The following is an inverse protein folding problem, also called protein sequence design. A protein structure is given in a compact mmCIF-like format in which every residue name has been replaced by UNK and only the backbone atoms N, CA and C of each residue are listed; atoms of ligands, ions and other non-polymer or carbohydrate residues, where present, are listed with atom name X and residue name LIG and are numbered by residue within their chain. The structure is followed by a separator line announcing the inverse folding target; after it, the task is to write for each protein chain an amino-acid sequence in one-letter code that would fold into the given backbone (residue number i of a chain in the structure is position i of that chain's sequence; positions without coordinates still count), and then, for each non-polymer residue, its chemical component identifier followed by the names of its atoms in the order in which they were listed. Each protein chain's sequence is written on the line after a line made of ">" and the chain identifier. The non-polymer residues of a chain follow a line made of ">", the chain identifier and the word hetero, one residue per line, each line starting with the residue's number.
data_IF_809787089927
#
_entry.id   IF_809787089927
#
_cell.length_a   1.000
_cell.length_b   1.000
_cell.length_c   1.000
_cell.angle_alpha   90.00
_cell.angle_beta   90.00
_cell.angle_gamma   90.00
#
_symmetry.space_group_name_H-M   'P 1'
#
loop_
_entity.id
_entity.type
_entity.pdbx_description
1 polymer ?
#
# COMPACT_ATOMS: atom_id res chain seq x y z
N UNK A 1 76.43 -30.36 -21.75
CA UNK A 1 75.57 -29.16 -21.50
C UNK A 1 74.19 -29.78 -22.36
N UNK A 2 73.42 -30.01 -21.28
CA UNK A 2 72.44 -30.66 -21.38
C UNK A 2 70.73 -30.07 -20.93
N UNK A 3 70.46 -29.52 -21.77
CA UNK A 3 68.87 -28.67 -21.74
C UNK A 3 67.76 -29.55 -21.16
N UNK A 4 67.75 -29.15 -19.92
CA UNK A 4 66.44 -30.19 -19.55
C UNK A 4 65.23 -29.28 -20.41
N UNK A 5 64.19 -29.48 -20.67
CA UNK A 5 62.49 -29.28 -20.65
C UNK A 5 61.53 -29.32 -20.03
N UNK A 6 61.51 -28.03 -19.23
CA UNK A 6 60.57 -28.10 -18.51
C UNK A 6 59.39 -28.56 -18.87
N UNK A 7 58.47 -29.21 -18.78
CA UNK A 7 57.21 -30.12 -18.99
C UNK A 7 56.23 -29.10 -18.11
N UNK A 8 55.52 -28.38 -18.52
CA UNK A 8 54.51 -27.23 -18.03
C UNK A 8 53.20 -28.45 -18.43
N UNK A 9 52.96 -29.00 -17.09
CA UNK A 9 51.29 -29.58 -17.18
C UNK A 9 50.26 -28.78 -18.00
N UNK A 10 49.29 -29.64 -18.53
CA UNK A 10 48.52 -29.02 -19.10
C UNK A 10 47.49 -28.00 -18.54
N UNK A 11 46.73 -26.90 -19.06
CA UNK A 11 45.82 -26.27 -18.42
C UNK A 11 44.57 -26.90 -17.81
N UNK A 12 44.64 -27.26 -16.46
CA UNK A 12 43.42 -27.66 -15.78
C UNK A 12 42.12 -26.64 -16.01
N UNK A 13 40.63 -27.48 -16.71
CA UNK A 13 39.51 -27.12 -17.39
C UNK A 13 38.61 -26.17 -16.10
N UNK A 14 38.15 -24.93 -16.12
CA UNK A 14 37.80 -24.35 -15.34
C UNK A 14 36.36 -24.83 -14.42
N UNK A 15 35.19 -24.91 -15.85
CA UNK A 15 34.12 -25.34 -15.38
C UNK A 15 33.73 -26.71 -14.32
N UNK A 16 34.51 -27.64 -14.52
CA UNK A 16 34.36 -28.79 -14.29
C UNK A 16 34.69 -28.90 -12.78
N UNK A 17 35.59 -28.01 -12.18
CA UNK A 17 35.84 -28.00 -10.57
C UNK A 17 34.30 -27.32 -10.13
N UNK A 18 33.74 -26.09 -10.81
CA UNK A 18 33.15 -25.37 -10.23
C UNK A 18 31.48 -26.17 -10.05
N UNK A 19 31.26 -26.78 -10.77
CA UNK A 19 30.07 -27.41 -10.77
C UNK A 19 30.11 -28.52 -9.40
N UNK A 20 30.51 -29.57 -8.97
CA UNK A 20 31.10 -30.32 -7.69
C UNK A 20 31.07 -29.34 -6.54
N UNK A 21 32.28 -28.53 -6.92
CA UNK A 21 31.90 -27.78 -5.39
C UNK A 21 30.86 -27.02 -5.19
N UNK A 22 30.03 -26.12 -6.33
CA UNK A 22 28.69 -25.57 -6.35
C UNK A 22 27.59 -26.27 -5.66
N UNK A 23 27.92 -27.60 -6.08
CA UNK A 23 26.72 -28.92 -5.81
C UNK A 23 26.60 -29.27 -4.23
N UNK A 24 28.55 -29.39 -3.94
CA UNK A 24 28.24 -29.83 -2.67
C UNK A 24 28.20 -28.36 -1.35
N UNK A 25 28.65 -27.34 -1.94
CA UNK A 25 28.53 -25.97 -1.19
C UNK A 25 26.56 -25.95 -1.14
N UNK A 26 25.95 -26.35 -1.97
CA UNK A 26 24.58 -26.09 -1.99
C UNK A 26 24.15 -27.51 -1.13
N UNK A 27 24.36 -28.32 -1.36
CA UNK A 27 24.01 -29.69 -0.53
C UNK A 27 24.53 -29.02 1.30
N UNK A 28 25.40 -28.87 1.37
CA UNK A 28 25.72 -28.29 2.83
C UNK A 28 25.50 -27.10 3.29
N UNK A 29 25.00 -26.37 2.30
CA UNK A 29 24.12 -25.13 2.86
C UNK A 29 22.26 -25.83 3.14
N UNK A 30 21.69 -26.97 2.22
CA UNK A 30 20.30 -27.52 2.43
C UNK A 30 20.47 -28.29 3.39
N UNK A 31 21.80 -29.18 4.15
CA UNK A 31 21.93 -29.55 5.59
C UNK A 31 22.08 -28.62 6.36
N UNK A 32 22.56 -27.49 6.70
CA UNK A 32 22.53 -26.20 7.83
C UNK A 32 21.24 -25.58 7.49
N UNK A 33 20.73 -25.46 6.84
CA UNK A 33 19.42 -24.91 6.43
C UNK A 33 18.01 -25.87 7.35
N UNK A 34 18.10 -27.28 6.66
CA UNK A 34 17.11 -28.44 7.52
C UNK A 34 17.54 -28.09 8.78
N UNK A 35 18.97 -28.67 9.29
CA UNK A 35 19.10 -28.11 10.72
C UNK A 35 18.97 -26.93 11.40
N UNK A 36 18.91 -25.85 11.04
CA UNK A 36 18.65 -24.40 11.18
C UNK A 36 17.40 -23.96 11.45
N UNK A 37 16.49 -24.41 10.51
CA UNK A 37 15.29 -24.11 10.02
C UNK A 37 14.74 -22.60 10.86
N UNK A 38 14.34 -23.15 12.11
CA UNK A 38 14.19 -21.78 12.57
C UNK A 38 14.43 -20.38 12.68
N UNK A 39 15.40 -20.38 12.12
CA UNK A 39 16.51 -19.01 11.87
C UNK A 39 16.04 -18.55 10.54
N UNK A 40 15.81 -19.45 9.31
CA UNK A 40 15.17 -18.91 8.26
C UNK A 40 13.69 -19.00 7.96
N UNK A 41 13.25 -19.73 8.88
CA UNK A 41 11.23 -19.71 9.04
C UNK A 41 11.18 -18.11 9.08
N UNK A 42 11.42 -17.34 9.64
CA UNK A 42 11.15 -15.81 9.84
C UNK A 42 10.87 -14.74 8.29
N UNK A 43 12.12 -15.35 7.90
CA UNK A 43 13.20 -14.65 7.07
C UNK A 43 12.00 -15.12 6.04
N UNK A 44 11.68 -16.53 5.71
CA UNK A 44 10.57 -16.98 4.25
C UNK A 44 8.70 -16.05 5.09
N UNK A 45 8.43 -16.45 6.11
CA UNK A 45 7.50 -15.83 6.29
C UNK A 45 7.25 -14.54 6.02
N UNK A 46 8.29 -13.50 6.12
CA UNK A 46 8.27 -12.35 5.74
C UNK A 46 8.33 -12.09 4.01
N UNK A 47 9.16 -12.71 3.46
CA UNK A 47 8.71 -13.08 2.26
C UNK A 47 7.70 -13.37 1.62
N UNK A 48 7.04 -14.36 2.04
CA UNK A 48 5.80 -15.13 2.02
C UNK A 48 4.55 -13.93 1.87
N UNK A 49 4.46 -13.33 3.12
CA UNK A 49 3.56 -12.62 3.65
C UNK A 49 3.44 -10.95 2.13
N UNK A 50 4.87 -10.77 1.86
CA UNK A 50 5.19 -9.56 0.94
C UNK A 50 4.64 -10.02 -0.22
N UNK A 51 4.90 -11.25 -0.70
CA UNK A 51 4.41 -11.99 -1.86
C UNK A 51 3.02 -12.24 -1.80
N UNK A 52 2.05 -12.33 -1.37
CA UNK A 52 1.10 -12.63 -0.69
C UNK A 52 -0.04 -11.02 -0.70
N UNK A 53 0.91 -10.10 0.11
CA UNK A 53 0.72 -9.06 -0.46
C UNK A 53 0.65 -8.08 -1.45
N UNK A 54 1.45 -8.53 -2.37
CA UNK A 54 2.10 -7.64 -3.89
C UNK A 54 0.88 -8.40 -5.38
N UNK A 55 0.95 -9.71 -4.71
CA UNK A 55 0.33 -10.64 -6.11
C UNK A 55 -1.34 -11.08 -5.90
N UNK A 56 -1.47 -10.81 -4.28
CA UNK A 56 -3.05 -11.67 -4.43
C UNK A 56 -3.96 -10.78 -3.19
N UNK A 57 -3.35 -10.18 -2.18
CA UNK A 57 -4.17 -9.04 -1.51
C UNK A 57 -3.46 -8.45 -0.67
N UNK A 58 -3.59 -7.06 -1.15
CA UNK A 58 -2.89 -5.85 -0.87
C UNK A 58 -3.07 -5.72 0.71
N UNK A 59 -4.88 -6.27 1.21
CA UNK A 59 -5.18 -5.72 2.35
C UNK A 59 -4.22 -5.68 3.48
N UNK A 60 -3.86 -5.34 5.11
CA UNK A 60 -2.58 -5.22 5.74
C UNK A 60 -3.25 -5.90 6.69
N UNK A 61 -2.94 -7.56 6.80
CA UNK A 61 -3.28 -8.36 7.76
C UNK A 61 -2.89 -7.78 9.46
N UNK A 62 -1.63 -7.34 9.35
CA UNK A 62 -0.98 -7.01 10.45
C UNK A 62 -1.87 -5.79 11.38
N UNK A 63 -2.15 -5.14 12.56
CA UNK A 63 -2.81 -4.44 13.51
C UNK A 63 -1.91 -2.87 13.28
N UNK A 64 -0.64 -3.08 12.51
CA UNK A 64 0.20 -1.95 12.47
C UNK A 64 0.20 -1.89 11.19
N UNK A 65 -0.13 -0.70 10.89
CA UNK A 65 -0.12 0.08 9.35
C UNK A 65 0.79 1.22 9.67
N UNK A 66 1.45 1.46 7.97
CA UNK A 66 2.66 2.25 8.23
C UNK A 66 1.96 3.28 6.73
N UNK A 67 1.92 4.18 7.02
CA UNK A 67 1.76 5.58 5.68
C UNK A 67 2.67 6.12 5.65
N UNK A 68 3.23 5.51 3.68
CA UNK A 68 4.20 5.71 3.33
C UNK A 68 4.27 7.24 2.63
N UNK A 69 2.89 7.79 2.13
CA UNK A 69 2.65 8.59 1.29
C UNK A 69 2.53 10.12 2.28
N UNK A 70 2.65 10.90 2.15
CA UNK A 70 2.39 12.21 2.75
C UNK A 70 1.03 12.90 2.84
N UNK A 71 0.48 11.96 3.09
CA UNK A 71 -1.27 12.50 2.44
C UNK A 71 -2.23 12.96 4.01
N UNK A 72 -1.16 12.14 5.34
CA UNK A 72 -1.36 12.65 6.32
C UNK A 72 -0.06 12.60 7.15
N UNK A 73 -0.08 13.40 8.33
CA UNK A 73 1.41 13.69 9.57
C UNK A 73 1.87 12.57 10.02
N UNK A 74 0.93 11.71 9.57
CA UNK A 74 1.46 10.38 10.29
C UNK A 74 2.12 8.79 9.62
N UNK A 75 3.22 8.41 10.18
CA UNK A 75 4.10 6.86 9.76
C UNK A 75 3.21 6.07 9.65
N UNK A 76 2.74 5.65 11.48
CA UNK A 76 2.41 4.77 12.25
C UNK A 76 1.37 5.00 12.88
N UNK A 77 -0.06 3.87 12.07
CA UNK A 77 -1.30 4.13 13.17
C UNK A 77 -1.60 2.36 13.17
N UNK A 78 -1.97 2.13 14.48
CA UNK A 78 -2.50 1.06 15.18
C UNK A 78 -4.52 1.01 14.77
N UNK A 79 -4.52 -0.48 13.75
CA UNK A 79 -6.20 -0.55 13.58
C UNK A 79 -6.69 -0.92 15.02
N UNK A 80 -7.57 -0.63 15.20
CA UNK A 80 -8.45 -0.57 16.78
C UNK A 80 -9.57 -1.52 16.32
N UNK A 81 -10.33 -1.68 15.06
CA UNK A 81 -11.24 -2.70 14.88
C UNK A 81 -10.76 -3.39 13.12
N UNK A 82 -11.34 -4.37 13.68
CA UNK A 82 -10.86 -5.57 11.79
C UNK A 82 -12.28 -5.30 11.22
N UNK A 83 -12.72 -5.72 10.17
CA UNK A 83 -13.58 -5.42 9.34
C UNK A 83 -14.70 -6.42 10.00
N UNK A 84 -15.82 -5.42 10.25
CA UNK A 84 -17.18 -5.95 11.10
C UNK A 84 -18.68 -6.42 10.12
N UNK A 85 -19.11 -7.32 10.06
CA UNK A 85 -20.23 -7.61 9.24
C UNK A 85 -21.42 -6.01 9.37
N UNK A 86 -21.26 -5.74 10.22
CA UNK A 86 -22.05 -4.11 10.31
C UNK A 86 -21.00 -3.07 10.87
N UNK A 87 -20.62 -2.10 9.53
CA UNK A 87 -19.22 -1.06 9.79
C UNK A 87 -19.72 -0.32 11.69
N UNK A 88 -19.11 -0.16 12.06
CA UNK A 88 -18.91 1.20 12.98
C UNK A 88 -19.51 2.32 12.38
N UNK A 89 -20.47 3.33 13.56
CA UNK A 89 -20.56 4.13 13.32
C UNK A 89 -20.08 4.92 12.79
N UNK A 90 -19.07 5.41 12.02
CA UNK A 90 -18.12 6.52 11.51
C UNK A 90 -18.17 7.92 12.29
N UNK A 91 -17.60 8.79 12.96
CA UNK A 91 -17.69 10.40 13.10
C UNK A 91 -17.06 10.86 12.33
N UNK A 92 -17.08 12.13 11.93
CA UNK A 92 -16.30 13.74 11.23
C UNK A 92 -14.90 13.59 12.52
N UNK A 93 -14.02 12.68 11.27
CA UNK A 93 -12.79 12.97 12.56
C UNK A 93 -12.14 11.76 12.54
N UNK A 94 -12.90 10.58 12.55
CA UNK A 94 -12.04 9.29 12.32
C UNK A 94 -11.18 9.29 11.38
N UNK A 95 -10.28 8.15 11.69
CA UNK A 95 -9.59 7.86 10.85
C UNK A 95 -9.66 6.23 10.18
N UNK A 96 -9.61 5.84 9.13
CA UNK A 96 -9.91 5.02 8.21
C UNK A 96 -8.99 4.58 7.82
N UNK A 97 -8.74 2.95 7.40
CA UNK A 97 -8.27 1.91 6.92
C UNK A 97 -9.26 1.83 5.44
N UNK A 98 -9.08 2.11 4.44
CA UNK A 98 -10.50 1.40 3.44
C UNK A 98 -9.39 0.75 1.95
N UNK A 99 -11.07 -0.06 1.36
CA UNK A 99 -9.65 -0.46 0.21
C UNK A 99 -10.70 0.30 -0.96
N UNK A 100 -9.23 0.93 -1.68
CA UNK A 100 -9.69 1.73 -3.01
C UNK A 100 -10.35 1.26 -4.08
N UNK A 101 -11.59 2.05 -4.39
CA UNK A 101 -12.39 1.37 -5.42
C UNK A 101 -13.18 2.51 -6.41
N UNK A 102 -12.14 3.75 -6.76
CA UNK A 102 -12.70 4.91 -7.40
C UNK A 102 -12.33 4.48 -8.81
N UNK A 103 -12.96 5.58 -9.71
CA UNK A 103 -12.62 5.37 -11.08
C UNK A 103 -10.95 5.36 -11.70
N UNK A 104 -10.33 6.10 -10.60
CA UNK A 104 -8.81 5.64 -11.25
C UNK A 104 -8.71 4.63 -11.30
N UNK A 105 -9.04 3.83 -10.91
CA UNK A 105 -7.96 2.41 -10.50
C UNK A 105 -8.37 1.97 -12.93
N UNK A 106 -9.33 2.57 -13.40
CA UNK A 106 -9.50 2.43 -14.67
C UNK A 106 -8.00 2.70 -15.20
N UNK A 107 -7.23 3.90 -15.19
CA UNK A 107 -6.01 3.91 -15.68
C UNK A 107 -4.83 3.83 -14.64
N UNK A 108 -5.24 3.46 -13.51
CA UNK A 108 -4.10 2.52 -12.70
C UNK A 108 -4.55 1.72 -11.81
N UNK A 109 -4.66 0.24 -12.59
CA UNK A 109 -5.24 -0.90 -12.35
C UNK A 109 -4.69 -1.63 -10.61
N UNK A 110 -3.51 -0.78 -10.54
CA UNK A 110 -2.74 -1.39 -9.29
C UNK A 110 -3.39 -0.59 -7.92
N UNK A 111 -4.10 0.37 -8.11
CA UNK A 111 -4.82 1.05 -7.17
C UNK A 111 -5.98 0.13 -6.79
N UNK A 112 -6.53 -1.17 -7.55
CA UNK A 112 -7.61 -1.51 -7.31
C UNK A 112 -7.64 -2.33 -5.73
N UNK A 113 -8.46 -1.86 -4.93
CA UNK A 113 -7.99 -2.35 -3.28
C UNK A 113 -7.22 -2.10 -2.46
N UNK A 114 -6.07 -0.89 -3.28
CA UNK A 114 -5.07 -0.67 -2.30
C UNK A 114 -5.38 -0.05 -1.30
N UNK A 115 -4.82 -0.54 -0.09
CA UNK A 115 -5.03 0.33 1.38
C UNK A 115 -5.04 1.47 1.47
N UNK A 116 -5.88 2.68 1.87
CA UNK A 116 -5.58 3.81 1.57
C UNK A 116 -6.22 4.16 2.68
N UNK A 117 -5.28 5.27 3.84
CA UNK A 117 -5.56 5.83 5.00
C UNK A 117 -6.23 7.20 4.82
N UNK A 118 -6.66 7.11 5.33
CA UNK A 118 -7.36 8.58 5.32
C UNK A 118 -8.51 9.32 6.48
N UNK A 119 -8.56 10.68 6.97
CA UNK A 119 -9.42 11.26 7.55
C UNK A 119 -11.21 11.26 7.59
N UNK A 120 -12.31 10.72 7.77
CA UNK A 120 -13.26 10.90 7.79
C UNK A 120 -13.26 12.91 8.14
N UNK A 121 -14.03 13.35 6.57
CA UNK A 121 -14.53 14.94 6.81
C UNK A 121 -16.25 15.07 6.60
N UNK A 122 -16.87 14.36 6.01
CA UNK A 122 -18.02 14.45 5.29
C UNK A 122 -18.81 12.80 6.03
N UNK A 123 -20.30 12.97 6.63
CA UNK A 123 -20.98 11.92 6.82
C UNK A 123 -22.50 11.94 6.03
N UNK A 124 -23.13 10.41 5.97
CA UNK A 124 -24.21 10.89 5.34
C UNK A 124 -25.43 12.19 5.48
N UNK A 125 -25.85 12.09 4.43
CA UNK A 125 -26.93 13.54 4.51
C UNK A 125 -25.88 15.15 4.66
N UNK A 126 -23.99 14.89 4.78
CA UNK A 126 -23.62 16.32 4.38
C UNK A 126 -23.96 16.66 3.12
N UNK A 127 -23.93 17.75 2.84
CA UNK A 127 -23.79 18.89 1.21
C UNK A 127 -22.53 18.80 1.09
N UNK A 128 -22.20 18.08 -0.16
CA UNK A 128 -20.87 18.85 -0.87
C UNK A 128 -20.78 19.87 -1.90
N UNK A 129 -20.40 21.04 -1.71
CA UNK A 129 -20.31 22.11 -2.72
C UNK A 129 -18.93 22.30 -3.06
N UNK A 130 -18.66 22.93 -4.10
CA UNK A 130 -17.47 22.87 -5.14
C UNK A 130 -17.73 24.86 -5.88
N UNK A 131 -16.83 25.32 -4.99
CA UNK A 131 -16.55 26.70 -6.08
C UNK A 131 -15.24 26.96 -6.14
N UNK A 132 -14.64 27.36 -7.48
CA UNK A 132 -13.83 27.42 -8.35
C UNK A 132 -12.62 26.52 -7.73
N UNK A 133 -13.41 24.79 -7.55
CA UNK A 133 -12.34 24.07 -6.90
C UNK A 133 -12.32 23.79 -5.71
N UNK A 134 -12.55 24.55 -4.69
CA UNK A 134 -12.92 24.77 -3.30
C UNK A 134 -13.39 24.00 -3.07
N UNK A 135 -13.80 22.98 -2.31
CA UNK A 135 -14.55 21.72 -1.81
C UNK A 135 -14.94 22.30 -0.68
N UNK A 136 -16.65 22.25 -0.05
CA UNK A 136 -16.76 22.13 1.11
C UNK A 136 -18.03 21.30 1.51
N UNK A 137 -18.38 21.06 2.78
CA UNK A 137 -19.15 20.03 3.19
C UNK A 137 -19.71 21.19 4.34
N UNK A 138 -21.26 20.77 3.81
CA UNK A 138 -22.11 22.03 4.66
C UNK A 138 -21.76 23.24 4.79
N UNK A 139 -21.23 23.79 3.67
CA UNK A 139 -20.09 25.29 3.57
C UNK A 139 -18.97 25.40 4.09
N UNK A 140 -18.74 24.54 5.01
CA UNK A 140 -17.52 24.72 5.35
C UNK A 140 -16.22 24.05 4.34
N UNK A 141 -15.21 25.12 4.34
CA UNK A 141 -13.99 24.90 3.44
C UNK A 141 -13.49 23.49 3.93
N UNK A 142 -13.11 22.62 2.94
CA UNK A 142 -12.78 21.27 3.13
C UNK A 142 -11.30 21.05 2.55
N UNK A 143 -10.94 21.55 1.47
CA UNK A 143 -9.69 21.90 0.85
C UNK A 143 -9.62 21.95 -0.75
N UNK A 144 -8.49 22.26 -1.06
CA UNK A 144 -8.70 22.75 -2.63
C UNK A 144 -8.64 21.22 -3.57
N UNK A 145 -8.76 21.33 -4.52
CA UNK A 145 -8.69 20.01 -5.38
C UNK A 145 -7.65 20.54 -6.65
N UNK A 146 -6.52 20.05 -6.37
CA UNK A 146 -5.68 20.48 -7.63
C UNK A 146 -5.70 20.06 -9.16
N UNK A 147 -5.57 20.96 -9.80
CA UNK A 147 -5.81 20.79 -11.24
C UNK A 147 -5.59 19.33 -12.04
N UNK A 148 -4.41 19.19 -11.88
CA UNK A 148 -3.55 18.14 -12.34
C UNK A 148 -2.56 17.12 -11.21
N UNK A 149 -2.42 16.15 -11.55
CA UNK A 149 -2.10 15.30 -10.72
C UNK A 149 0.06 15.66 -11.10
N UNK A 150 0.86 14.47 -10.68
CA UNK A 150 2.32 14.64 -10.33
C UNK A 150 2.47 14.16 -12.13
N UNK A 151 2.01 13.34 -13.19
CA UNK A 151 2.21 13.04 -14.42
C UNK A 151 1.63 14.36 -15.05
N UNK A 152 0.97 15.08 -14.79
CA UNK A 152 0.48 16.43 -15.63
C UNK A 152 -1.31 16.02 -16.60
N UNK A 153 -1.73 14.31 -15.73
CA UNK A 153 -3.22 14.40 -16.40
C UNK A 153 -4.32 15.44 -15.15
N UNK A 154 -5.22 15.19 -15.74
CA UNK A 154 -6.20 16.45 -15.42
C UNK A 154 -7.04 15.71 -14.28
N UNK A 155 -7.39 16.59 -13.13
CA UNK A 155 -8.18 15.85 -12.24
C UNK A 155 -9.18 16.79 -12.05
N UNK A 156 -10.30 16.27 -12.18
CA UNK A 156 -11.67 17.24 -11.60
C UNK A 156 -11.77 17.00 -10.50
N UNK A 157 -12.73 18.20 -9.44
CA UNK A 157 -13.23 18.18 -8.50
C UNK A 157 -14.69 17.07 -8.17
N UNK A 158 -14.85 16.72 -6.89
CA UNK A 158 -15.82 15.48 -7.32
C UNK A 158 -17.13 16.62 -7.91
N UNK A 159 -17.90 15.82 -7.17
CA UNK A 159 -19.23 16.65 -8.14
C UNK A 159 -20.54 17.26 -7.05
N UNK A 160 -20.88 18.41 -6.55
CA UNK A 160 -21.67 18.65 -6.03
C UNK A 160 -22.89 17.56 -5.80
N UNK A 161 -22.87 17.34 -4.51
CA UNK A 161 -23.76 16.34 -4.11
C UNK A 161 -24.23 16.10 -2.56
N UNK A 162 -25.22 15.64 -2.08
CA UNK A 162 -25.63 15.14 -0.72
C UNK A 162 -25.16 13.56 -0.71
N UNK A 163 -24.37 13.33 0.65
CA UNK A 163 -23.73 12.53 0.43
C UNK A 163 -24.29 11.27 0.71
N UNK A 164 -24.64 10.15 0.12
CA UNK A 164 -25.73 8.85 0.28
C UNK A 164 -25.87 8.22 1.59
N UNK A 165 -26.42 7.52 2.04
CA UNK A 165 -26.39 6.62 2.94
C UNK A 165 -25.56 5.22 2.74
N UNK A 166 -24.57 5.09 3.54
CA UNK A 166 -23.39 4.50 3.85
C UNK A 166 -22.28 4.69 2.81
N UNK A 167 -22.16 5.77 2.42
CA UNK A 167 -21.46 6.64 1.58
C UNK A 167 -20.27 7.73 2.84
N UNK A 168 -19.03 7.77 2.54
CA UNK A 168 -18.57 8.92 3.30
C UNK A 168 -17.37 9.67 2.67
N UNK A 169 -17.30 11.05 2.92
CA UNK A 169 -16.35 11.81 1.94
C UNK A 169 -14.98 11.76 3.29
N UNK A 170 -13.92 11.42 2.76
CA UNK A 170 -12.48 10.60 3.28
C UNK A 170 -11.48 11.84 2.77
N UNK A 171 -10.52 12.44 3.62
CA UNK A 171 -9.15 13.52 3.23
C UNK A 171 -8.55 13.26 3.83
N UNK A 172 -6.92 13.53 3.39
CA UNK A 172 -6.00 13.85 4.06
C UNK A 172 -5.13 15.55 4.53
N UNK A 173 -4.71 15.41 5.02
CA UNK A 173 -4.05 17.05 5.50
C UNK A 173 -3.43 17.66 4.58
N UNK A 174 -2.70 17.08 3.29
CA UNK A 174 -2.06 17.50 2.78
C UNK A 174 -2.60 17.84 1.19
N UNK A 175 -2.15 18.93 0.92
CA UNK A 175 -2.92 19.53 -0.11
C UNK A 175 -2.56 18.07 -1.58
N UNK A 176 -1.58 17.73 -1.36
CA UNK A 176 -1.29 16.93 -2.19
C UNK A 176 -2.27 15.46 -2.10
N UNK A 177 -2.43 15.20 -1.14
CA UNK A 177 -3.03 14.00 -0.83
C UNK A 177 -4.19 13.32 -2.25
N UNK A 178 -4.46 12.59 -3.15
CA UNK A 178 -5.75 11.89 -3.77
C UNK A 178 -6.53 11.35 -2.66
N UNK A 179 -7.60 11.87 -2.48
CA UNK A 179 -8.78 11.53 -1.68
C UNK A 179 -10.09 12.29 -2.37
N UNK A 180 -11.17 12.18 -1.78
CA UNK A 180 -12.23 12.29 -2.21
C UNK A 180 -12.43 13.78 -2.69
N UNK A 181 -11.80 14.86 -2.51
CA UNK A 181 -11.40 15.86 -3.13
C UNK A 181 -11.72 15.78 -4.63
N UNK A 182 -11.32 14.56 -5.03
CA UNK A 182 -11.02 14.41 -6.44
C UNK A 182 -12.30 13.38 -7.19
N UNK A 183 -13.33 13.64 -8.06
CA UNK A 183 -14.20 12.74 -8.98
C UNK A 183 -13.81 11.45 -8.68
N UNK A 184 -12.57 11.00 -9.60
CA UNK A 184 -12.27 9.96 -10.12
C UNK A 184 -11.44 8.90 -8.67
N UNK A 185 -11.54 9.73 -7.50
CA UNK A 185 -11.66 9.05 -5.97
C UNK A 185 -12.64 8.76 -5.30
N UNK A 186 -13.36 9.50 -5.73
CA UNK A 186 -14.65 9.43 -5.04
C UNK A 186 -15.06 9.53 -3.83
N UNK A 187 -16.43 9.25 -3.00
CA UNK A 187 -16.62 9.15 -1.60
C UNK A 187 -16.41 7.47 -1.63
N UNK A 188 -16.36 7.21 -0.24
CA UNK A 188 -15.96 5.70 0.41
C UNK A 188 -17.45 5.07 0.75
N UNK A 189 -17.64 4.16 0.26
CA UNK A 189 -18.42 3.28 0.68
C UNK A 189 -18.51 2.66 2.42
N UNK A 190 -18.87 2.25 2.51
CA UNK A 190 -19.08 1.57 4.26
C UNK A 190 -18.43 0.16 3.80
N UNK A 191 -18.68 -0.61 3.12
CA UNK A 191 -18.42 -1.84 2.67
C UNK A 191 -16.48 -2.07 2.02
N UNK A 192 -15.91 -0.82 1.49
CA UNK A 192 -14.92 -0.74 1.43
C UNK A 192 -13.75 -0.55 2.76
N UNK A 193 -14.12 -0.23 3.78
CA UNK A 193 -13.69 0.41 4.91
C UNK A 193 -13.58 -0.89 5.82
N UNK A 194 -11.79 -1.49 5.60
CA UNK A 194 -11.42 -2.41 6.59
C UNK A 194 -11.43 -2.16 7.78
N UNK A 195 -11.30 -0.80 8.04
CA UNK A 195 -11.43 -0.77 9.67
C UNK A 195 -10.77 1.02 10.61
N UNK A 196 -10.94 1.19 11.42
CA UNK A 196 -10.72 2.51 12.15
C UNK A 196 -9.22 2.02 12.65
N UNK A 197 -8.47 3.48 13.10
CA UNK A 197 -6.97 3.20 12.66
C UNK A 197 -6.66 4.17 13.94
N UNK A 198 -5.42 4.14 14.74
CA UNK A 198 -5.35 5.49 15.39
C UNK A 198 -4.22 5.42 15.24
N UNK A 199 -3.86 7.08 14.53
CA UNK A 199 -2.55 7.05 14.50
C UNK A 199 -1.43 7.79 15.95
N UNK A 200 -0.03 7.32 15.32
CA UNK A 200 0.35 7.47 16.84
C UNK A 200 1.85 8.29 16.24
N UNK A 201 2.53 8.09 15.15
CA UNK A 201 3.29 9.06 14.78
C UNK A 201 3.65 9.19 12.60
#
# INVERSE_FOLDING_TARGET
>A
MTLQIVRIPPPVPWHVRSYRQARQSFCDQLAHMRRRWHLYLPVFAIWALAYVRLFLDPTPRLPIVFNWTPSLPYRVAYRVSWKQTVPPALHRGDYILFAFAGDAQQHYPGLRGQPFFKMVRGLPGDTITVQDRMVLINGESVGHAKAQTFDHRGLDPIQPTVIPPGSYYVQGSSPDSFDSRYRSSGLVRAEQVIGLVRPLF
#
